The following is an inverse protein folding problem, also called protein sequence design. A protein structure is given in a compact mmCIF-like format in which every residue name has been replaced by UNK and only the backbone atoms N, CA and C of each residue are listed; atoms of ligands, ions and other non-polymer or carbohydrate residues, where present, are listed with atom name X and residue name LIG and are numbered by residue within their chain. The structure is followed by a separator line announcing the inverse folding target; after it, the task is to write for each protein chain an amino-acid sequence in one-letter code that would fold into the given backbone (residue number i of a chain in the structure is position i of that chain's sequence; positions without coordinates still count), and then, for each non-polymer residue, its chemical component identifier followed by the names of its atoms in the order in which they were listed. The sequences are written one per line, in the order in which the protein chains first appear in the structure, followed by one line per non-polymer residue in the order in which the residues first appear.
data_IF_379446182064
#
_entry.id   IF_379446182064
#
_cell.length_a   1.000
_cell.length_b   1.000
_cell.length_c   1.000
_cell.angle_alpha   90.00
_cell.angle_beta   90.00
_cell.angle_gamma   90.00
#
_symmetry.space_group_name_H-M   'P 1'
#
loop_
_entity.id
_entity.type
_entity.pdbx_description
1 polymer ?
#
# COMPACT_ATOMS: atom_id res chain seq x y z
N UNK A 1 -17.15 1.07 8.89
CA UNK A 1 -16.52 0.36 9.95
C UNK A 1 -15.41 0.81 8.66
N UNK A 2 -14.28 0.88 9.29
CA UNK A 2 -13.05 1.30 8.57
C UNK A 2 -12.10 -0.01 8.50
N UNK A 3 -12.16 -0.49 7.26
CA UNK A 3 -10.60 -1.59 7.29
C UNK A 3 -9.57 -0.94 6.71
N UNK A 4 -8.54 -1.52 7.05
CA UNK A 4 -7.21 -1.30 6.66
C UNK A 4 -6.62 -2.71 6.48
N UNK A 5 -6.09 -2.45 4.74
CA UNK A 5 -5.15 -3.74 4.54
C UNK A 5 -3.95 -3.95 5.23
N UNK A 6 -3.28 -4.60 6.22
CA UNK A 6 -1.58 -5.03 6.70
C UNK A 6 -0.89 -5.52 5.37
N UNK A 7 -0.30 -4.60 5.19
CA UNK A 7 0.54 -5.19 3.23
C UNK A 7 1.72 -5.81 3.96
N UNK A 8 2.04 -5.51 5.30
CA UNK A 8 2.68 -7.19 5.77
C UNK A 8 2.67 -8.45 5.89
N UNK A 9 1.33 -8.31 5.68
CA UNK A 9 0.51 -9.83 5.58
C UNK A 9 0.02 -10.28 4.60
N UNK A 10 -0.66 -9.30 4.21
CA UNK A 10 -1.70 -9.57 3.15
C UNK A 10 -0.84 -9.26 1.64
N UNK A 11 -1.13 -9.84 0.61
CA UNK A 11 -0.60 -9.88 -0.74
C UNK A 11 0.73 -10.09 -0.85
N UNK A 12 1.25 -11.49 -0.55
CA UNK A 12 2.59 -11.84 -0.19
C UNK A 12 2.90 -12.44 -1.43
N UNK A 13 1.97 -13.25 -2.10
CA UNK A 13 2.27 -13.51 -3.59
C UNK A 13 3.29 -12.57 -4.30
N UNK A 14 3.21 -11.45 -4.45
CA UNK A 14 3.84 -9.96 -4.54
C UNK A 14 4.95 -9.79 -3.28
N UNK A 15 6.01 -9.79 -4.29
CA UNK A 15 7.48 -9.71 -3.42
C UNK A 15 7.52 -8.43 -3.25
N UNK A 16 7.31 -7.26 -4.21
CA UNK A 16 7.51 -5.79 -3.93
C UNK A 16 6.45 -5.24 -3.02
N UNK A 17 6.61 -4.31 -1.89
CA UNK A 17 5.62 -4.08 -0.53
C UNK A 17 5.01 -2.99 -1.71
N UNK A 18 5.72 -2.08 -2.43
CA UNK A 18 4.81 -0.62 -3.12
C UNK A 18 3.70 -1.80 -4.11
N UNK A 19 3.73 -2.95 -4.68
CA UNK A 19 3.14 -3.39 -5.51
C UNK A 19 1.65 -4.02 -4.94
N UNK A 20 2.14 -4.09 -3.30
CA UNK A 20 1.07 -4.84 -2.46
C UNK A 20 0.03 -3.51 -2.47
N UNK A 21 0.54 -2.70 -2.12
CA UNK A 21 -0.43 -1.28 -2.04
C UNK A 21 -1.67 -1.05 -3.08
N UNK A 22 -0.86 -1.44 -4.54
CA UNK A 22 -1.66 -1.11 -5.81
C UNK A 22 -3.01 -2.46 -5.60
N UNK A 23 -1.99 -3.72 -5.24
CA UNK A 23 -3.14 -4.73 -4.97
C UNK A 23 -4.01 -4.51 -3.97
N UNK A 24 -3.74 -4.18 -2.63
CA UNK A 24 -4.51 -3.53 -1.86
C UNK A 24 -6.12 -2.47 -2.38
N UNK A 25 -5.28 -1.38 -2.87
CA UNK A 25 -6.72 -0.42 -3.78
C UNK A 25 -7.68 -1.56 -4.86
N UNK A 26 -6.76 -2.04 -5.32
CA UNK A 26 -7.88 -2.66 -6.39
C UNK A 26 -8.26 -3.65 -5.61
N UNK A 27 -8.34 -4.11 -4.70
CA UNK A 27 -9.06 -5.36 -3.93
C UNK A 27 -9.95 -4.33 -3.16
N UNK A 28 -10.36 -2.96 -2.73
CA UNK A 28 -11.29 -2.05 -2.78
C UNK A 28 -10.36 -1.73 -1.01
N UNK A 29 -9.54 -1.81 -0.29
CA UNK A 29 -9.26 -1.03 0.28
C UNK A 29 -8.99 0.69 0.24
N UNK A 30 -9.29 0.94 1.31
CA UNK A 30 -8.88 2.60 1.55
C UNK A 30 -7.82 3.09 1.98
N UNK A 31 -7.80 2.45 3.10
CA UNK A 31 -6.59 2.28 4.19
C UNK A 31 -5.58 1.22 3.90
N UNK A 32 -4.70 1.01 4.49
CA UNK A 32 -3.29 0.42 4.47
C UNK A 32 -2.85 0.38 5.86
N UNK A 33 -2.04 -0.37 6.29
CA UNK A 33 -0.50 -0.34 7.55
C UNK A 33 0.16 -1.18 7.02
N UNK A 34 1.61 -1.18 7.41
CA UNK A 34 3.14 -1.86 7.09
C UNK A 34 3.53 -1.56 8.74
N UNK A 35 4.09 -2.59 9.18
CA UNK A 35 5.12 -2.82 10.10
C UNK A 35 6.62 -2.34 10.08
N UNK A 36 7.26 -2.56 8.92
CA UNK A 36 8.56 -2.03 8.77
C UNK A 36 8.87 -1.58 7.95
N UNK A 37 8.54 0.03 7.25
CA UNK A 37 9.05 0.54 5.94
C UNK A 37 10.43 1.21 5.91
N UNK A 38 11.13 0.62 6.91
CA UNK A 38 12.38 1.23 6.57
C UNK A 38 13.45 1.23 5.40
N UNK A 39 13.17 0.34 4.37
CA UNK A 39 14.05 0.18 3.19
C UNK A 39 13.34 1.15 2.39
N UNK A 40 12.00 1.77 2.83
CA UNK A 40 12.11 2.51 1.51
C UNK A 40 11.69 4.13 2.12
N UNK A 41 12.28 5.20 1.06
CA UNK A 41 12.63 6.32 1.58
C UNK A 41 10.88 6.90 1.34
N UNK A 42 11.08 7.97 2.51
CA UNK A 42 9.93 8.56 2.40
C UNK A 42 8.79 9.19 0.78
N UNK A 43 9.64 9.91 -0.08
CA UNK A 43 9.77 9.62 -1.32
C UNK A 43 8.54 8.98 -2.01
N UNK A 44 9.68 7.97 -2.16
CA UNK A 44 8.68 6.54 -2.71
C UNK A 44 7.53 6.09 -2.46
N UNK A 45 7.17 6.41 -1.01
CA UNK A 45 5.97 6.69 -0.43
C UNK A 45 4.59 7.35 -1.19
N UNK A 46 5.35 8.61 -1.27
CA UNK A 46 4.44 10.16 -1.42
C UNK A 46 4.22 9.44 -3.01
N UNK A 47 5.16 8.44 -3.66
CA UNK A 47 4.64 8.64 -5.10
C UNK A 47 3.23 7.66 -4.92
N UNK A 48 2.60 6.69 -3.83
CA UNK A 48 2.08 5.89 -4.32
C UNK A 48 0.65 6.93 -3.59
N UNK A 49 0.47 7.54 -2.89
CA UNK A 49 -0.24 8.65 -2.20
C UNK A 49 -0.79 9.34 -3.21
N UNK A 50 -0.42 9.66 -4.07
CA UNK A 50 -0.25 10.85 -5.34
C UNK A 50 -1.23 9.99 -6.53
N UNK A 51 -1.31 8.53 -6.26
CA UNK A 51 -2.16 8.27 -6.90
C UNK A 51 -3.70 8.30 -6.56
N UNK A 52 -4.05 9.64 -5.71
CA UNK A 52 -5.30 10.25 -5.56
C UNK A 52 -5.44 10.68 -6.85
N UNK A 53 -6.34 9.99 -7.53
CA UNK A 53 -7.90 10.11 -8.95
C UNK A 53 -7.40 11.82 -8.94
N UNK A 54 -6.37 11.59 -10.28
CA UNK A 54 -6.96 12.56 -11.49
C UNK A 54 -8.23 12.06 -11.96
N UNK A 55 -8.95 12.51 -11.64
CA UNK A 55 -10.67 12.00 -12.24
C UNK A 55 -11.00 11.43 -13.88
#
# INVERSE_FOLDING_TARGET
MKLAANISWLFKEEENLLKRLELAKKAGFTYFEVAWPYEHSVEERVFIENYRTVD
#
